data_IF_914911675125
#
_entry.id   IF_914911675125
#
_cell.length_a   1.000
_cell.length_b   1.000
_cell.length_c   1.000
_cell.angle_alpha   90.00
_cell.angle_beta   90.00
_cell.angle_gamma   90.00
#
_symmetry.space_group_name_H-M   'P 1'
#
loop_
_entity.id
_entity.type
_entity.pdbx_description
1 polymer ?
#
# COMPACT_ATOMS: atom_id res chain seq x y z
N UNK A 1 34.47 -55.74 43.56
CA UNK A 1 34.21 -54.96 42.63
C UNK A 1 33.58 -53.78 43.08
N UNK A 2 33.78 -52.39 43.47
CA UNK A 2 33.45 -51.28 44.12
C UNK A 2 32.27 -50.79 42.86
N UNK A 3 31.10 -50.38 43.06
CA UNK A 3 29.87 -49.76 42.36
C UNK A 3 30.93 -48.70 42.01
N UNK A 4 31.25 -48.18 40.95
CA UNK A 4 30.76 -46.19 40.97
C UNK A 4 29.29 -45.54 40.97
N UNK A 5 28.94 -44.75 41.97
CA UNK A 5 27.85 -44.69 42.12
C UNK A 5 27.72 -43.57 41.17
N UNK A 6 26.94 -43.75 40.29
CA UNK A 6 26.00 -43.32 39.01
C UNK A 6 25.76 -41.48 39.02
N UNK A 7 25.42 -40.88 40.64
CA UNK A 7 25.75 -40.05 41.15
C UNK A 7 27.11 -39.05 41.10
N UNK A 8 27.92 -39.71 41.00
CA UNK A 8 29.44 -39.52 41.46
C UNK A 8 30.01 -39.27 39.58
N UNK A 9 29.12 -40.03 38.69
CA UNK A 9 29.41 -40.03 37.11
C UNK A 9 28.88 -38.55 36.52
N UNK A 10 28.14 -38.38 37.57
CA UNK A 10 26.58 -37.33 36.29
C UNK A 10 27.61 -36.10 37.60
N UNK A 11 28.25 -36.09 38.34
CA UNK A 11 28.63 -34.60 38.82
C UNK A 11 30.05 -34.60 38.40
N UNK A 12 30.43 -35.78 38.12
CA UNK A 12 31.78 -35.23 37.02
C UNK A 12 31.44 -34.97 35.62
N UNK A 13 30.33 -35.02 35.38
CA UNK A 13 29.91 -34.71 33.94
C UNK A 13 29.75 -33.31 33.86
N UNK A 14 29.40 -32.98 34.87
CA UNK A 14 28.69 -31.12 35.12
C UNK A 14 29.88 -30.43 34.88
N UNK A 15 30.97 -31.07 36.38
CA UNK A 15 31.87 -29.87 36.80
C UNK A 15 32.85 -30.18 35.23
N UNK A 16 33.10 -31.17 34.36
CA UNK A 16 33.85 -30.98 33.05
C UNK A 16 32.93 -29.73 32.47
N UNK A 17 32.21 -30.36 32.16
CA UNK A 17 31.16 -29.61 30.74
C UNK A 17 31.39 -27.62 31.54
N UNK A 18 31.32 -27.38 32.70
CA UNK A 18 31.66 -25.84 33.07
C UNK A 18 33.53 -25.52 32.90
N UNK A 19 34.08 -26.13 32.71
CA UNK A 19 35.40 -26.13 32.68
C UNK A 19 35.64 -25.67 31.23
N UNK A 20 35.47 -26.18 30.53
CA UNK A 20 35.16 -25.96 29.18
C UNK A 20 34.76 -24.38 28.41
N UNK A 21 33.98 -23.18 29.30
CA UNK A 21 33.22 -22.10 28.96
C UNK A 21 34.26 -20.81 29.62
N UNK A 22 35.30 -21.27 29.56
CA UNK A 22 35.92 -19.90 30.03
C UNK A 22 36.82 -19.39 28.98
N UNK A 23 36.66 -19.79 27.82
CA UNK A 23 37.85 -19.63 26.52
C UNK A 23 36.74 -19.14 25.13
N UNK A 24 36.12 -18.75 25.37
CA UNK A 24 35.48 -17.51 23.87
C UNK A 24 34.63 -16.23 24.39
N UNK A 25 36.01 -15.76 25.24
CA UNK A 25 35.57 -14.04 24.69
C UNK A 25 35.65 -13.88 23.12
N UNK A 26 35.36 -13.66 22.08
CA UNK A 26 34.98 -12.96 21.20
C UNK A 26 34.51 -11.85 22.17
N UNK A 27 35.15 -10.69 22.04
CA UNK A 27 34.40 -9.52 21.77
C UNK A 27 32.52 -9.39 21.48
N UNK A 28 31.48 -9.73 22.17
CA UNK A 28 30.65 -9.33 21.65
C UNK A 28 30.56 -7.86 21.10
N UNK A 29 31.60 -7.66 19.97
CA UNK A 29 31.20 -6.22 19.47
C UNK A 29 30.07 -6.12 18.71
N UNK A 30 29.10 -5.97 19.24
CA UNK A 30 27.85 -5.38 18.37
C UNK A 30 28.24 -4.80 17.15
N UNK A 31 28.12 -5.34 16.02
CA UNK A 31 28.42 -5.30 14.67
C UNK A 31 27.40 -4.38 14.92
N UNK A 32 27.88 -2.68 14.36
CA UNK A 32 27.16 -2.11 14.27
C UNK A 32 26.04 -2.36 12.77
N UNK A 33 24.64 -2.43 13.44
CA UNK A 33 23.95 -2.29 12.21
C UNK A 33 23.81 -1.43 11.56
N UNK A 34 24.54 -1.04 10.21
CA UNK A 34 24.43 0.08 9.62
C UNK A 34 22.90 -0.38 8.90
N UNK A 35 22.11 -0.03 9.06
CA UNK A 35 20.29 -0.31 8.75
C UNK A 35 20.40 -0.65 7.30
N UNK A 36 19.84 -1.61 6.83
CA UNK A 36 20.03 -1.33 5.13
C UNK A 36 19.92 -0.41 4.58
N UNK A 37 21.22 -0.35 4.14
CA UNK A 37 21.43 0.94 3.12
C UNK A 37 20.50 1.42 1.79
N UNK A 38 19.60 2.37 2.35
CA UNK A 38 18.50 2.99 2.05
C UNK A 38 19.34 3.78 0.22
N UNK A 39 19.30 2.97 -0.55
CA UNK A 39 19.47 3.59 -1.80
C UNK A 39 18.78 4.47 -2.59
N UNK A 40 18.31 5.43 -2.94
CA UNK A 40 17.31 6.43 -3.97
C UNK A 40 17.76 6.87 -4.81
N UNK A 41 17.10 6.97 -6.01
CA UNK A 41 17.59 7.19 -7.35
C UNK A 41 17.14 8.89 -7.23
N UNK A 42 16.67 9.25 -8.92
CA UNK A 42 16.47 10.90 -8.93
C UNK A 42 15.33 10.77 -9.81
N UNK A 43 14.94 9.84 -10.44
CA UNK A 43 13.63 9.65 -11.23
C UNK A 43 12.88 10.93 -10.95
N UNK A 44 12.23 11.44 -12.04
CA UNK A 44 10.92 12.61 -11.95
C UNK A 44 10.35 12.93 -13.19
N UNK A 45 9.01 12.47 -12.46
CA UNK A 45 7.68 12.23 -13.66
C UNK A 45 6.82 13.20 -13.64
N UNK A 46 5.93 14.08 -14.67
CA UNK A 46 4.87 15.06 -14.67
C UNK A 46 3.87 14.58 -15.52
N UNK A 47 2.03 14.35 -15.10
CA UNK A 47 1.34 14.09 -16.27
C UNK A 47 1.67 15.19 -17.09
N UNK A 48 0.69 14.98 -18.34
CA UNK A 48 0.44 16.20 -19.67
C UNK A 48 1.93 16.89 -19.79
N UNK A 49 3.28 17.05 -18.71
CA UNK A 49 4.04 17.52 -19.62
C UNK A 49 5.27 16.52 -20.19
N UNK A 50 5.37 15.68 -19.43
CA UNK A 50 6.87 14.64 -20.41
C UNK A 50 6.07 13.26 -20.71
N UNK A 51 4.57 13.65 -21.76
CA UNK A 51 3.92 12.61 -21.80
C UNK A 51 2.93 11.36 -21.07
N UNK A 52 3.66 11.34 -19.74
CA UNK A 52 3.35 10.61 -19.18
C UNK A 52 1.70 10.99 -18.92
N UNK A 53 1.28 9.54 -18.82
CA UNK A 53 -0.47 9.23 -18.53
C UNK A 53 -0.82 8.09 -18.00
N UNK A 54 -1.79 7.94 -17.54
CA UNK A 54 -2.08 6.32 -16.64
C UNK A 54 -2.32 5.40 -17.56
N UNK A 55 -1.87 4.72 -17.45
CA UNK A 55 -2.27 3.40 -17.84
C UNK A 55 -3.78 2.60 -17.22
N UNK A 56 -4.57 3.36 -17.64
CA UNK A 56 -6.03 2.64 -16.88
C UNK A 56 -6.43 1.29 -17.20
N UNK A 57 -5.69 1.01 -18.45
CA UNK A 57 -6.20 -1.00 -18.61
C UNK A 57 -5.03 -2.20 -17.45
N UNK A 58 -4.05 -1.15 -17.31
CA UNK A 58 -3.33 -2.26 -16.37
C UNK A 58 -3.22 -1.25 -14.94
N UNK A 59 -3.68 -0.44 -14.40
CA UNK A 59 -4.06 -0.06 -12.97
C UNK A 59 -5.13 -0.60 -12.29
N UNK A 60 -5.27 -0.21 -10.98
CA UNK A 60 -6.29 -0.73 -10.37
C UNK A 60 -6.45 0.07 -8.87
N UNK A 61 -7.67 0.17 -8.85
CA UNK A 61 -8.11 0.78 -7.15
C UNK A 61 -8.96 -0.32 -6.44
N UNK A 62 -8.22 -0.88 -5.39
CA UNK A 62 -8.37 -2.38 -4.41
C UNK A 62 -9.04 -1.74 -3.44
N UNK A 63 -10.15 -2.67 -3.09
CA UNK A 63 -10.28 -2.41 -1.57
C UNK A 63 -11.04 -3.66 -0.72
N UNK A 64 -10.73 -4.17 0.75
CA UNK A 64 -10.94 -4.98 1.10
C UNK A 64 -11.58 -4.44 2.95
N UNK A 65 -12.65 -5.20 3.76
CA UNK A 65 -13.14 -4.96 4.58
C UNK A 65 -13.59 -6.99 5.12
N UNK A 66 -12.80 -6.56 6.54
CA UNK A 66 -13.81 -8.08 7.40
C UNK A 66 -15.30 -7.98 6.68
N UNK A 67 -15.99 -8.87 6.78
CA UNK A 67 -17.24 -9.27 5.85
C UNK A 67 -17.97 -9.54 8.15
N UNK A 68 -19.02 -8.74 8.17
CA UNK A 68 -19.32 -8.59 9.17
C UNK A 68 -18.79 -8.07 10.54
N UNK A 69 -17.94 -7.54 10.46
CA UNK A 69 -17.08 -7.04 10.89
C UNK A 69 -16.03 -8.03 11.13
N UNK A 70 -15.90 -9.47 10.82
CA UNK A 70 -15.31 -10.34 11.97
C UNK A 70 -15.07 -11.83 10.93
N UNK A 71 -15.50 -11.75 9.89
CA UNK A 71 -15.63 -12.78 8.93
C UNK A 71 -14.45 -12.31 7.87
N UNK A 72 -14.50 -13.39 6.78
CA UNK A 72 -13.33 -13.32 5.75
C UNK A 72 -13.39 -12.04 4.95
N UNK A 73 -12.41 -11.65 4.73
CA UNK A 73 -12.71 -10.44 3.95
C UNK A 73 -13.29 -10.45 2.33
N UNK A 74 -14.20 -9.34 2.81
CA UNK A 74 -15.31 -8.51 1.65
C UNK A 74 -14.47 -7.79 0.96
N UNK A 75 -14.33 -7.94 -0.43
CA UNK A 75 -13.36 -7.49 -1.44
C UNK A 75 -13.91 -6.50 -2.56
N UNK A 76 -13.31 -5.61 -3.69
CA UNK A 76 -13.93 -5.31 -4.35
C UNK A 76 -12.47 -4.11 -5.29
N UNK A 77 -13.38 -3.96 -6.22
CA UNK A 77 -12.64 -2.32 -6.80
C UNK A 77 -13.57 -1.23 -7.38
N UNK A 78 -13.14 -0.15 -7.59
CA UNK A 78 -13.58 0.44 -8.56
C UNK A 78 -13.24 0.42 -10.13
N UNK A 79 -14.36 -0.06 -11.11
CA UNK A 79 -13.77 0.01 -12.41
C UNK A 79 -13.39 1.06 -13.14
N UNK A 80 -13.58 2.34 -12.80
CA UNK A 80 -13.78 3.82 -12.98
C UNK A 80 -12.84 4.49 -12.44
N UNK A 81 -11.87 4.89 -12.51
CA UNK A 81 -11.36 5.86 -11.51
C UNK A 81 -9.87 6.35 -12.19
N UNK A 82 -8.93 7.74 -11.89
CA UNK A 82 -8.31 8.30 -12.84
C UNK A 82 -7.17 9.15 -11.92
N UNK A 83 -6.57 10.03 -12.40
CA UNK A 83 -5.18 10.72 -11.71
C UNK A 83 -5.55 12.30 -12.47
N UNK A 84 -6.21 12.89 -11.59
CA UNK A 84 -6.06 14.42 -12.24
C UNK A 84 -4.96 15.33 -12.26
N UNK A 85 -3.48 14.75 -11.49
CA UNK A 85 -2.77 15.19 -11.38
C UNK A 85 -1.15 14.38 -10.94
N UNK A 86 -0.58 14.54 -10.89
CA UNK A 86 1.01 13.90 -10.76
C UNK A 86 1.80 14.55 -11.05
N UNK A 87 2.93 14.35 -9.83
CA UNK A 87 4.65 14.67 -9.98
C UNK A 87 5.01 14.39 -8.99
N UNK A 88 6.24 13.47 -9.51
CA UNK A 88 6.86 12.71 -8.41
C UNK A 88 8.49 12.62 -8.56
N UNK A 89 9.34 12.63 -7.52
CA UNK A 89 10.34 13.12 -7.30
C UNK A 89 11.03 12.57 -6.38
N UNK A 90 12.11 11.40 -7.00
CA UNK A 90 12.21 10.12 -6.58
C UNK A 90 13.24 11.07 -5.00
N UNK A 91 14.33 12.07 -5.77
CA UNK A 91 15.17 12.18 -5.09
C UNK A 91 14.68 13.78 -3.58
N UNK A 92 13.71 14.28 -3.61
CA UNK A 92 12.84 15.43 -3.24
C UNK A 92 11.42 15.14 -2.60
N UNK A 93 11.27 14.10 -2.05
CA UNK A 93 9.97 13.06 -1.61
C UNK A 93 8.78 14.79 -1.38
N UNK A 94 9.18 15.73 -0.65
CA UNK A 94 8.61 17.22 -0.66
C UNK A 94 7.97 17.67 -1.69
N UNK A 95 8.40 17.30 -3.18
CA UNK A 95 7.67 17.90 -4.02
C UNK A 95 7.02 16.69 -4.48
N UNK A 96 6.66 15.48 -4.10
CA UNK A 96 5.95 14.36 -4.87
C UNK A 96 4.39 15.05 -4.41
N UNK A 97 3.52 15.39 -5.40
CA UNK A 97 2.51 15.85 -5.52
C UNK A 97 1.45 15.27 -6.37
N UNK A 98 0.18 14.53 -5.82
CA UNK A 98 -0.56 13.65 -6.87
C UNK A 98 -2.07 13.79 -5.81
N UNK A 99 -2.93 13.86 -7.18
CA UNK A 99 -4.59 14.21 -6.78
C UNK A 99 -4.66 12.81 -8.27
N UNK A 100 -5.62 12.17 -7.31
CA UNK A 100 -6.68 10.79 -7.92
C UNK A 100 -7.97 10.75 -7.68
N UNK A 101 -9.16 9.96 -8.20
CA UNK A 101 -10.26 9.92 -8.13
C UNK A 101 -10.99 8.76 -8.01
N UNK A 102 -12.25 8.35 -7.67
CA UNK A 102 -12.64 6.78 -8.20
C UNK A 102 -14.03 7.24 -8.70
N UNK A 103 -15.12 6.75 -9.41
CA UNK A 103 -16.31 7.09 -9.34
C UNK A 103 -17.22 5.76 -8.44
N UNK A 104 -17.78 6.12 -7.51
CA UNK A 104 -18.30 5.45 -6.85
C UNK A 104 -19.09 4.19 -7.09
N UNK A 105 -20.02 4.46 -8.11
CA UNK A 105 -21.10 3.87 -8.88
C UNK A 105 -20.54 2.51 -9.77
N UNK A 106 -19.21 2.85 -10.14
CA UNK A 106 -18.59 1.69 -10.34
C UNK A 106 -17.48 0.56 -9.98
N UNK A 107 -18.25 0.60 -8.49
CA UNK A 107 -18.01 -0.36 -7.18
C UNK A 107 -18.37 -1.78 -8.03
N UNK A 108 -17.42 -2.93 -8.02
CA UNK A 108 -17.44 -4.20 -8.15
C UNK A 108 -17.01 -5.02 -7.27
N UNK A 109 -18.02 -5.92 -6.50
CA UNK A 109 -17.50 -6.95 -6.12
C UNK A 109 -17.63 -8.36 -6.48
N UNK A 110 -17.48 -8.60 -7.57
CA UNK A 110 -17.94 -9.51 -8.38
C UNK A 110 -19.92 -10.07 -8.16
N UNK A 111 -20.41 -9.27 -7.23
CA UNK A 111 -22.08 -9.95 -7.14
C UNK A 111 -22.66 -8.96 -7.64
N UNK A 112 -23.48 -8.79 -8.71
CA UNK A 112 -24.43 -7.90 -9.25
C UNK A 112 -25.45 -7.04 -8.62
N UNK A 113 -25.88 -8.55 -7.60
CA UNK A 113 -27.27 -7.64 -6.59
C UNK A 113 -26.78 -6.96 -5.34
N UNK A 114 -25.45 -6.85 -5.03
CA UNK A 114 -24.54 -6.04 -4.14
C UNK A 114 -23.96 -5.05 -4.51
N UNK A 115 -23.38 -5.31 -6.08
CA UNK A 115 -22.89 -4.02 -6.58
C UNK A 115 -23.97 -2.83 -6.96
N UNK A 116 -24.92 -3.29 -7.63
CA UNK A 116 -26.06 -2.33 -8.24
C UNK A 116 -27.37 -2.32 -6.94
N UNK A 117 -27.02 -2.62 -5.56
CA UNK A 117 -28.06 -2.14 -4.82
C UNK A 117 -27.41 -1.85 -3.53
N UNK A 118 -27.38 -2.53 -2.79
CA UNK A 118 -27.09 -2.28 -1.32
C UNK A 118 -25.39 -1.04 -1.04
N UNK A 119 -24.81 -1.46 -2.30
CA UNK A 119 -23.06 -0.66 -2.10
C UNK A 119 -23.83 0.85 -3.21
N UNK A 120 -24.11 1.11 -3.62
CA UNK A 120 -24.67 2.00 -4.30
C UNK A 120 -25.61 3.45 -3.34
N UNK A 121 -26.06 2.55 -2.87
CA UNK A 121 -27.45 3.14 -1.54
C UNK A 121 -26.26 3.64 -0.46
N UNK A 122 -25.52 2.52 -0.04
CA UNK A 122 -24.15 2.92 0.72
C UNK A 122 -23.01 3.99 0.68
N UNK A 123 -22.94 4.09 -0.50
CA UNK A 123 -21.83 5.09 -0.84
C UNK A 123 -22.75 6.42 -1.09
N UNK A 124 -23.95 7.00 -1.18
CA UNK A 124 -24.67 7.53 -1.33
C UNK A 124 -24.64 8.39 -2.89
N UNK A 125 -24.60 7.52 -3.93
CA UNK A 125 -24.67 7.69 -4.82
C UNK A 125 -25.99 6.84 -5.82
N UNK A 126 -25.67 6.52 -7.19
CA UNK A 126 -27.10 6.06 -8.25
C UNK A 126 -26.16 5.50 -9.63
N UNK A 127 -26.94 4.54 -10.16
CA UNK A 127 -26.44 4.05 -11.52
C UNK A 127 -27.13 5.31 -11.89
N UNK A 128 -26.23 5.27 -13.18
CA UNK A 128 -25.62 6.43 -14.20
C UNK A 128 -25.26 7.72 -13.85
N UNK A 129 -25.02 8.03 -12.70
CA UNK A 129 -24.20 9.29 -12.24
C UNK A 129 -22.72 9.26 -12.82
N UNK A 130 -22.03 10.18 -13.34
CA UNK A 130 -20.69 10.56 -13.59
C UNK A 130 -20.21 11.12 -13.00
N UNK A 131 -19.65 12.46 -13.11
CA UNK A 131 -18.97 13.40 -12.44
C UNK A 131 -19.40 14.23 -11.22
N UNK A 132 -20.56 13.85 -10.85
CA UNK A 132 -21.21 14.45 -9.66
C UNK A 132 -20.33 14.12 -8.30
N UNK A 133 -20.26 15.30 -7.75
CA UNK A 133 -19.50 15.35 -6.23
C UNK A 133 -20.45 14.26 -5.30
N UNK A 134 -21.28 13.80 -5.55
CA UNK A 134 -21.44 12.73 -4.64
C UNK A 134 -21.37 11.13 -5.25
N UNK A 135 -20.75 10.86 -6.34
CA UNK A 135 -20.45 10.03 -7.04
C UNK A 135 -19.06 9.87 -7.26
N UNK A 136 -18.11 10.86 -6.54
CA UNK A 136 -16.50 10.86 -6.42
C UNK A 136 -16.27 10.64 -5.16
N UNK A 137 -14.70 10.16 -5.01
CA UNK A 137 -14.51 10.16 -3.79
C UNK A 137 -13.08 9.99 -4.48
N UNK A 138 -12.64 11.15 -4.02
CA UNK A 138 -10.86 12.12 -4.40
C UNK A 138 -10.00 11.39 -2.73
N UNK A 139 -8.77 11.82 -3.63
CA UNK A 139 -7.53 11.42 -2.76
C UNK A 139 -6.38 12.51 -3.12
N UNK A 140 -6.07 13.44 -2.16
CA UNK A 140 -5.20 14.59 -2.75
C UNK A 140 -3.87 14.78 -1.77
N UNK A 141 -2.93 14.13 -2.05
CA UNK A 141 -1.04 14.63 -1.68
C UNK A 141 -1.36 15.61 -0.42
N UNK A 142 -0.77 15.80 0.45
CA UNK A 142 -0.67 17.38 1.25
C UNK A 142 0.89 16.97 1.47
N UNK A 143 1.49 15.74 1.67
CA UNK A 143 2.89 15.62 2.04
C UNK A 143 3.09 14.63 1.85
N UNK A 144 4.68 14.83 1.63
CA UNK A 144 5.06 12.81 1.06
C UNK A 144 6.70 13.20 1.67
N UNK A 145 7.15 12.13 2.53
CA UNK A 145 8.17 11.74 2.83
C UNK A 145 8.85 10.43 3.12
N UNK A 146 10.36 10.60 2.92
CA UNK A 146 10.84 9.33 2.96
C UNK A 146 10.67 8.36 4.22
N UNK A 147 10.05 7.11 4.18
CA UNK A 147 10.07 6.37 4.93
C UNK A 147 11.54 5.85 5.28
N UNK A 148 11.61 5.60 6.68
CA UNK A 148 13.01 5.48 7.26
C UNK A 148 13.30 4.03 7.29
N UNK A 149 12.48 3.29 7.13
CA UNK A 149 12.80 1.70 7.24
C UNK A 149 12.30 0.93 5.87
N UNK A 150 12.94 1.42 5.01
CA UNK A 150 12.57 0.83 3.93
C UNK A 150 12.60 1.91 2.62
N UNK A 151 12.14 1.28 0.93
CA UNK A 151 12.66 2.17 0.23
C UNK A 151 10.83 3.11 -0.39
N UNK A 152 10.09 2.93 0.37
CA UNK A 152 8.71 3.74 0.41
C UNK A 152 9.03 5.14 0.97
N UNK A 153 7.86 5.50 0.62
CA UNK A 153 7.50 6.85 0.73
C UNK A 153 6.25 6.90 1.78
N UNK A 154 6.19 7.63 2.84
CA UNK A 154 4.95 8.13 3.77
C UNK A 154 4.13 9.36 2.85
N UNK A 155 3.28 9.40 2.81
CA UNK A 155 2.20 10.18 2.37
C UNK A 155 1.10 10.55 3.10
N UNK A 156 1.25 11.64 3.59
CA UNK A 156 -0.07 12.19 4.05
C UNK A 156 -0.98 12.82 3.28
N UNK A 157 -2.20 13.12 3.21
CA UNK A 157 -3.53 13.23 2.25
C UNK A 157 -4.73 13.75 2.65
N UNK A 158 -5.65 14.48 2.11
CA UNK A 158 -6.78 14.39 2.27
C UNK A 158 -7.16 13.85 1.65
N UNK A 159 -8.21 12.51 2.53
CA UNK A 159 -9.29 11.77 1.25
C UNK A 159 -11.05 12.01 1.75
N UNK A 160 -11.54 12.37 0.26
CA UNK A 160 -12.70 12.80 0.40
C UNK A 160 -14.15 11.83 -0.12
N UNK A 161 -14.53 11.33 0.76
CA UNK A 161 -15.81 10.16 0.91
C UNK A 161 -16.95 10.52 1.19
N UNK A 162 -18.12 10.20 0.15
CA UNK A 162 -19.51 10.94 0.84
C UNK A 162 -19.54 11.86 1.36
N UNK A 163 -19.15 13.01 0.47
CA UNK A 163 -19.02 14.48 0.80
C UNK A 163 -18.21 15.35 2.01
N UNK A 164 -17.78 14.24 2.68
CA UNK A 164 -16.76 14.25 4.05
C UNK A 164 -15.12 14.10 3.69
N UNK A 165 -14.51 14.89 4.37
CA UNK A 165 -12.66 14.86 4.13
C UNK A 165 -12.12 14.80 5.38
N UNK A 166 -11.04 13.90 4.99
CA UNK A 166 -10.34 13.24 6.66
C UNK A 166 -9.35 13.29 6.16
N UNK A 167 -7.94 13.72 6.81
CA UNK A 167 -6.93 13.26 6.48
C UNK A 167 -6.01 11.83 6.91
N UNK A 168 -5.21 11.49 6.14
CA UNK A 168 -5.07 9.85 6.55
C UNK A 168 -3.82 9.93 5.89
N UNK A 169 -2.94 8.77 6.45
CA UNK A 169 -1.23 8.82 6.02
C UNK A 169 -1.69 6.99 5.41
N UNK A 170 -0.94 7.09 3.83
CA UNK A 170 -0.60 5.88 3.34
C UNK A 170 0.50 5.36 3.17
N UNK A 171 1.13 4.42 2.88
CA UNK A 171 2.62 3.86 2.03
C UNK A 171 2.60 4.15 0.77
N UNK A 172 3.21 4.84 0.34
CA UNK A 172 3.37 5.01 -1.20
C UNK A 172 4.73 3.88 -1.66
N UNK A 173 5.08 3.02 -2.78
CA UNK A 173 6.15 2.62 -3.05
C UNK A 173 6.26 2.57 -4.76
N UNK A 174 7.47 3.41 -4.53
CA UNK A 174 7.64 3.19 -6.17
C UNK A 174 8.18 1.96 -7.35
N UNK A 175 7.97 1.61 -8.47
CA UNK A 175 8.17 0.85 -9.06
C UNK A 175 9.28 1.55 -10.60
N UNK A 176 10.33 1.01 -10.21
CA UNK A 176 11.66 1.45 -11.31
C UNK A 176 11.17 1.55 -12.74
N UNK A 177 11.28 2.85 -13.35
CA UNK A 177 11.58 3.43 -14.96
C UNK A 177 11.36 1.54 -15.48
N UNK A 178 10.96 1.22 -16.92
CA UNK A 178 11.02 -0.05 -17.25
C UNK A 178 11.16 0.39 -19.18
N UNK A 179 11.86 -0.05 -19.92
CA UNK A 179 11.71 0.28 -21.50
C UNK A 179 11.27 -1.27 -21.52
N UNK A 180 9.98 -0.84 -22.59
CA UNK A 180 9.46 -1.96 -23.72
C UNK A 180 9.64 -1.63 -24.43
N UNK A 181 10.67 -2.91 -25.43
CA UNK A 181 11.00 -2.63 -26.51
C UNK A 181 9.71 -2.52 -27.57
N UNK A 182 9.95 -2.02 -29.23
CA UNK A 182 9.49 -2.12 -29.83
C UNK A 182 8.72 -3.71 -29.99
N UNK A 183 7.83 -3.91 -30.76
CA UNK A 183 6.96 -5.16 -30.98
C UNK A 183 5.58 -5.08 -32.14
N UNK A 184 6.24 -5.40 -33.16
CA UNK A 184 5.13 -5.82 -34.37
C UNK A 184 4.93 -4.45 -35.04
N UNK A 185 4.03 -3.03 -34.75
CA UNK A 185 3.44 -2.09 -35.07
C UNK A 185 3.70 -1.45 -34.15
N UNK A 186 3.65 -1.65 -32.76
CA UNK A 186 3.77 -0.91 -31.77
C UNK A 186 5.29 -0.05 -31.70
N UNK A 187 5.99 1.11 -31.30
CA UNK A 187 6.71 1.57 -31.13
C UNK A 187 7.36 1.62 -29.76
N UNK A 188 8.71 1.18 -29.35
CA UNK A 188 9.03 1.10 -27.96
C UNK A 188 8.35 2.87 -27.09
N UNK A 189 8.30 2.22 -26.04
CA UNK A 189 7.61 3.43 -25.07
C UNK A 189 8.36 2.43 -23.33
N UNK A 190 7.96 3.57 -22.30
CA UNK A 190 8.93 3.62 -21.36
C UNK A 190 7.16 3.39 -20.30
N UNK A 191 7.55 2.24 -19.03
CA UNK A 191 6.72 2.65 -17.96
C UNK A 191 7.19 2.49 -16.77
N UNK A 192 6.15 3.20 -16.15
CA UNK A 192 6.52 3.20 -14.19
C UNK A 192 5.38 3.02 -13.56
N UNK A 193 5.56 2.67 -12.37
CA UNK A 193 4.45 1.97 -11.34
C UNK A 193 4.60 3.12 -10.04
N UNK A 194 3.79 3.13 -9.66
CA UNK A 194 3.43 3.65 -7.85
C UNK A 194 2.20 2.94 -7.41
N UNK A 195 2.77 2.33 -6.40
CA UNK A 195 1.44 1.95 -5.83
C UNK A 195 1.81 2.40 -4.16
N UNK A 196 0.24 2.45 -3.64
CA UNK A 196 0.41 3.01 -2.46
C UNK A 196 -0.91 2.14 -1.84
N UNK A 197 -0.63 2.08 -0.42
CA UNK A 197 -1.65 1.36 0.37
C UNK A 197 -2.00 2.18 1.69
N UNK A 198 -3.58 2.23 1.82
CA UNK A 198 -3.73 3.35 3.73
C UNK A 198 -4.78 2.19 3.91
N UNK A 199 -5.32 2.58 5.05
CA UNK A 199 -6.17 2.31 5.49
C UNK A 199 -7.15 3.44 6.59
N UNK A 200 -8.63 3.30 6.07
CA UNK A 200 -9.46 4.22 6.84
C UNK A 200 -10.92 3.45 7.63
N UNK A 201 -11.21 4.76 8.16
CA UNK A 201 -12.42 4.44 9.27
C UNK A 201 -14.41 4.62 8.36
N UNK A 202 -14.68 3.60 7.50
CA UNK A 202 -16.02 3.96 6.96
C UNK A 202 -16.79 4.40 7.49
N UNK A 203 -17.28 3.65 9.01
CA UNK A 203 -18.55 4.26 10.10
C UNK A 203 -17.92 5.33 10.71
N UNK A 204 -16.71 5.58 11.52
CA UNK A 204 -16.69 6.63 12.12
C UNK A 204 -16.51 7.82 11.18
N UNK A 205 -15.30 8.09 10.46
CA UNK A 205 -14.82 9.05 9.75
C UNK A 205 -16.14 9.63 8.62
N UNK A 206 -16.47 8.62 7.90
CA UNK A 206 -17.65 8.71 7.33
C UNK A 206 -18.77 8.72 6.97
N UNK A 207 -19.36 7.99 8.17
CA UNK A 207 -20.53 7.89 8.47
C UNK A 207 -21.64 6.21 7.80
N UNK A 208 -20.67 5.68 7.45
CA UNK A 208 -21.24 4.52 6.61
C UNK A 208 -22.31 3.88 7.26
N UNK A 209 -23.65 3.62 7.13
CA UNK A 209 -24.42 2.90 8.05
C UNK A 209 -24.35 1.89 7.22
N UNK A 210 -23.51 0.57 7.70
CA UNK A 210 -24.00 -0.73 6.84
C UNK A 210 -23.44 -1.89 8.53
N UNK A 211 -24.07 -2.91 8.25
CA UNK A 211 -24.21 -4.50 9.56
C UNK A 211 -22.53 -5.20 8.68
N UNK A 212 -22.80 -5.06 7.38
CA UNK A 212 -21.89 -6.15 6.20
C UNK A 212 -20.48 -5.89 6.41
N UNK A 213 -20.30 -4.70 6.98
CA UNK A 213 -18.32 -4.26 6.76
C UNK A 213 -17.75 -4.26 8.22
N UNK A 214 -16.29 -4.21 8.31
CA UNK A 214 -16.08 -3.35 9.31
C UNK A 214 -15.56 -1.55 9.63
N UNK A 215 -15.64 -1.01 10.47
CA UNK A 215 -15.01 0.45 10.43
C UNK A 215 -13.71 0.36 9.36
N UNK A 216 -12.88 -0.44 10.06
CA UNK A 216 -12.19 -0.21 9.36
C UNK A 216 -11.88 -0.87 7.85
N UNK A 217 -11.12 0.00 6.87
CA UNK A 217 -11.28 -0.40 5.24
C UNK A 217 -10.26 -0.26 4.93
N UNK A 218 -9.63 -1.23 4.07
CA UNK A 218 -7.80 -1.48 3.44
C UNK A 218 -8.01 -0.99 2.22
N UNK A 219 -7.25 0.01 1.38
CA UNK A 219 -7.20 -0.11 0.44
C UNK A 219 -5.79 -0.07 -0.37
N UNK A 220 -5.71 -0.55 -1.74
CA UNK A 220 -4.39 -0.81 -2.57
C UNK A 220 -4.78 0.26 -3.72
N UNK A 221 -3.79 0.98 -3.94
CA UNK A 221 -3.80 1.61 -5.40
C UNK A 221 -2.23 1.27 -6.18
N UNK A 222 -2.91 0.60 -7.72
CA UNK A 222 -1.57 0.09 -8.37
C UNK A 222 -1.97 0.61 -9.54
N UNK A 223 -1.27 2.21 -9.99
CA UNK A 223 -1.10 2.64 -10.78
C UNK A 223 0.10 2.63 -11.71
N UNK A 224 -0.11 2.37 -12.83
CA UNK A 224 0.45 2.43 -13.87
C UNK A 224 0.69 3.24 -14.70
N UNK A 225 1.87 3.62 -15.49
CA UNK A 225 2.04 5.45 -16.19
C UNK A 225 2.88 4.80 -17.21
N UNK A 226 2.66 5.42 -18.52
CA UNK A 226 3.33 5.00 -20.14
C UNK A 226 3.31 5.96 -20.39
N UNK A 227 4.46 5.98 -21.38
CA UNK A 227 4.66 7.35 -22.38
C UNK A 227 4.41 7.51 -23.68
N UNK A 228 3.58 6.23 -24.03
CA UNK A 228 3.08 5.98 -25.36
C UNK A 228 2.03 6.69 -25.75
#
# INVERSE_FOLDING_TARGET
>A
MKRISIHFFLTAMILISGLVYTGCTHEDDIAPSAGNKIERGQASYTTGVDKWKLDKTHSSVLWETAYLGSGGLLTGRFNNFGVTSLKFEESNPENIAFEGWVRLNTVNTGEPGRDAGCLLGTFGTAAGLTDEANNLATLKSKKVEFSKTDKSYIVTFDMTFMGRTKEYTGKLNYVPKATIPASGTAAEYQIFGLQMEFQFMAKTDFGVVSTNIADKVGVTLNMNFNNK
#
